data_IF_926889278342
#
_entry.id   IF_926889278342
#
_cell.length_a   1.000
_cell.length_b   1.000
_cell.length_c   1.000
_cell.angle_alpha   90.00
_cell.angle_beta   90.00
_cell.angle_gamma   90.00
#
_symmetry.space_group_name_H-M   'P 1'
#
loop_
_entity.id
_entity.type
_entity.pdbx_description
1 polymer ?
#
# COMPACT_ATOMS: atom_id res chain seq x y z
N UNK A 1 6.64 24.54 -10.59
CA UNK A 1 5.87 24.50 -10.49
C UNK A 1 5.39 24.80 -8.96
N UNK A 2 4.23 25.49 -8.79
CA UNK A 2 3.95 26.18 -7.68
C UNK A 2 3.53 25.06 -6.48
N UNK A 3 3.60 24.84 -5.47
CA UNK A 3 4.00 23.93 -4.55
C UNK A 3 2.60 23.57 -4.44
N UNK A 4 2.09 22.52 -3.70
CA UNK A 4 0.74 22.15 -3.80
C UNK A 4 0.96 23.06 -1.75
N UNK A 5 -0.40 23.63 -1.87
CA UNK A 5 -0.73 24.08 -0.17
C UNK A 5 -1.44 22.98 1.23
N UNK A 6 -0.64 22.98 1.82
CA UNK A 6 -1.79 21.64 2.78
C UNK A 6 -1.62 22.60 3.87
N UNK A 7 -3.37 22.10 4.53
CA UNK A 7 -3.53 22.13 6.43
C UNK A 7 -3.03 21.36 6.84
N UNK A 8 -2.02 21.31 7.90
CA UNK A 8 -1.87 20.35 8.34
C UNK A 8 -2.83 20.75 10.39
N UNK A 9 -3.87 19.89 10.88
CA UNK A 9 -4.40 19.68 11.59
C UNK A 9 -4.20 18.64 13.10
N UNK A 10 -3.65 19.01 13.86
CA UNK A 10 -3.15 18.18 14.82
C UNK A 10 -4.72 18.25 16.08
N UNK A 11 -4.59 16.87 16.30
CA UNK A 11 -4.91 16.80 17.50
C UNK A 11 -4.05 16.47 18.70
N UNK A 12 -3.87 17.06 19.56
CA UNK A 12 -3.07 17.03 20.88
C UNK A 12 -3.52 15.99 21.86
N UNK A 13 -4.61 15.46 22.37
CA UNK A 13 -5.19 14.67 22.84
C UNK A 13 -4.44 13.58 22.28
N UNK A 14 -4.71 12.77 21.16
CA UNK A 14 -4.18 11.96 20.83
C UNK A 14 -3.02 11.56 20.04
N UNK A 15 -1.76 12.53 20.24
CA UNK A 15 -0.61 12.51 19.55
C UNK A 15 0.10 13.38 20.54
N UNK A 16 1.66 12.58 20.77
CA UNK A 16 2.39 12.96 21.30
C UNK A 16 3.37 14.09 20.62
N UNK A 17 3.73 15.08 21.54
CA UNK A 17 4.72 15.76 21.23
C UNK A 17 6.23 16.06 20.64
N UNK A 18 6.39 14.79 20.67
CA UNK A 18 7.62 14.17 20.13
C UNK A 18 7.64 13.77 18.38
N UNK A 19 6.60 13.62 17.79
CA UNK A 19 6.33 13.32 16.72
C UNK A 19 6.55 14.95 15.72
N UNK A 20 6.34 15.85 16.10
CA UNK A 20 5.78 17.47 15.33
C UNK A 20 7.13 17.68 14.06
N UNK A 21 8.18 17.26 15.01
CA UNK A 21 8.91 17.66 13.99
C UNK A 21 9.47 16.53 12.59
N UNK A 22 9.28 15.13 13.16
CA UNK A 22 9.16 13.96 12.00
C UNK A 22 8.19 14.74 11.12
N UNK A 23 6.77 14.92 11.47
CA UNK A 23 5.43 15.17 11.16
C UNK A 23 5.87 16.25 9.92
N UNK A 24 6.43 17.29 10.34
CA UNK A 24 6.29 18.86 9.42
C UNK A 24 7.35 18.29 8.56
N UNK A 25 8.71 17.33 8.71
CA UNK A 25 9.21 16.99 7.50
C UNK A 25 8.65 15.78 6.89
N UNK A 26 7.95 14.81 7.02
CA UNK A 26 7.33 14.04 6.06
C UNK A 26 6.09 14.67 5.04
N UNK A 27 5.30 15.65 5.85
CA UNK A 27 4.22 16.55 5.05
C UNK A 27 5.22 17.36 4.05
N UNK A 28 6.21 18.03 4.72
CA UNK A 28 6.99 18.99 3.37
C UNK A 28 7.32 18.01 2.10
N UNK A 29 7.11 16.68 2.42
CA UNK A 29 7.35 16.17 0.80
C UNK A 29 6.24 16.21 -0.07
N UNK A 30 5.28 16.78 0.30
CA UNK A 30 3.97 16.47 -0.54
C UNK A 30 3.70 18.44 -0.93
N UNK A 31 4.04 19.53 -0.11
CA UNK A 31 3.91 20.32 -0.51
C UNK A 31 4.37 21.60 0.82
N UNK A 32 3.69 22.61 0.36
CA UNK A 32 4.15 23.76 1.36
C UNK A 32 2.75 23.84 2.66
N UNK A 33 3.22 23.98 3.94
CA UNK A 33 2.82 23.82 5.24
C UNK A 33 1.53 25.34 5.52
N UNK A 34 0.61 25.51 4.91
CA UNK A 34 -0.04 26.93 4.85
C UNK A 34 -0.62 27.23 6.43
N UNK A 35 -1.45 26.34 6.64
CA UNK A 35 -2.11 25.92 7.71
C UNK A 35 -1.11 25.20 9.05
N UNK A 36 -1.03 25.60 10.19
CA UNK A 36 -0.81 24.81 11.08
C UNK A 36 -1.09 25.06 12.61
N UNK A 37 -2.96 24.00 13.16
CA UNK A 37 -3.34 24.24 13.94
C UNK A 37 -2.73 22.80 14.65
N UNK A 38 -2.76 23.20 16.00
CA UNK A 38 -2.96 21.78 16.94
C UNK A 38 -4.41 22.39 17.98
N UNK A 39 -5.11 20.96 18.02
CA UNK A 39 -6.14 21.18 18.96
C UNK A 39 -5.80 20.66 20.13
N UNK A 40 -6.07 21.17 21.26
CA UNK A 40 -7.05 20.56 22.87
C UNK A 40 -7.00 21.59 23.93
N UNK A 41 -7.46 21.05 24.72
CA UNK A 41 -7.38 21.36 25.94
C UNK A 41 -5.71 21.93 26.96
N UNK A 42 -5.55 23.31 26.72
CA UNK A 42 -4.00 23.80 26.76
C UNK A 42 -3.72 24.07 28.29
N UNK A 43 -4.84 24.28 29.14
CA UNK A 43 -5.07 24.16 30.50
C UNK A 43 -4.91 22.86 30.90
N UNK A 44 -4.99 21.92 30.81
CA UNK A 44 -3.74 20.75 31.26
C UNK A 44 -2.66 20.32 31.03
N UNK A 45 -2.69 19.89 32.03
CA UNK A 45 -0.65 20.09 32.23
C UNK A 45 -0.24 18.90 31.90
N UNK A 46 -0.58 17.84 30.94
CA UNK A 46 -0.59 17.23 30.36
C UNK A 46 0.41 16.99 29.09
N UNK A 47 -0.44 18.62 28.53
CA UNK A 47 0.02 19.00 27.07
C UNK A 47 1.18 20.46 27.46
N UNK A 48 1.58 20.22 28.38
CA UNK A 48 3.02 20.79 28.52
C UNK A 48 4.35 21.05 28.12
N UNK A 49 4.51 19.33 27.41
CA UNK A 49 5.46 19.38 26.83
C UNK A 49 5.05 19.63 25.17
N UNK A 50 4.37 20.62 25.12
CA UNK A 50 3.90 20.92 23.58
C UNK A 50 4.09 22.38 23.58
N UNK A 51 4.18 22.72 24.66
CA UNK A 51 4.70 24.72 24.68
C UNK A 51 5.68 25.28 24.02
N UNK A 52 6.98 24.21 24.11
CA UNK A 52 7.91 24.89 23.63
C UNK A 52 8.11 24.62 22.06
N UNK A 53 7.69 23.14 21.49
CA UNK A 53 7.31 22.92 20.22
C UNK A 53 6.65 23.68 19.10
N UNK A 54 5.56 23.58 19.91
CA UNK A 54 4.59 25.16 19.27
C UNK A 54 4.78 26.17 18.78
N UNK A 55 5.91 27.00 20.16
CA UNK A 55 6.19 28.40 19.85
C UNK A 55 7.76 28.19 19.04
N UNK A 56 8.44 26.79 18.87
CA UNK A 56 9.68 26.44 17.58
C UNK A 56 9.53 26.00 15.92
N UNK A 57 8.00 25.77 16.02
CA UNK A 57 7.52 25.37 14.86
C UNK A 57 6.28 26.48 14.27
N UNK A 58 6.11 27.01 15.21
CA UNK A 58 5.28 28.37 14.46
C UNK A 58 3.51 27.49 14.33
N UNK A 59 3.18 26.56 15.16
CA UNK A 59 2.07 25.83 15.31
C UNK A 59 1.10 26.69 15.93
N UNK A 60 0.07 27.18 15.63
CA UNK A 60 -0.98 27.85 16.74
C UNK A 60 -1.73 27.03 16.91
N UNK A 61 -1.91 27.20 17.96
CA UNK A 61 -3.04 26.42 19.55
C UNK A 61 -4.57 27.31 19.28
N UNK A 62 -4.90 26.18 19.27
CA UNK A 62 -6.98 26.51 19.22
C UNK A 62 -6.98 25.84 20.52
N UNK A 63 -7.77 26.54 21.77
CA UNK A 63 -7.68 26.09 22.96
C UNK A 63 -9.67 25.52 22.89
N UNK A 64 -9.40 24.48 22.99
CA UNK A 64 -10.75 23.90 23.72
C UNK A 64 -11.02 23.42 25.20
N UNK A 65 -11.89 23.87 25.31
CA UNK A 65 -12.30 23.34 27.08
C UNK A 65 -12.94 22.13 27.17
N UNK A 66 -12.40 21.19 28.17
CA UNK A 66 -13.18 19.68 28.23
C UNK A 66 -14.03 19.79 29.53
N UNK A 67 -15.35 20.28 29.24
CA UNK A 67 -16.46 20.66 30.28
C UNK A 67 -16.70 19.36 30.63
N UNK A 68 -16.46 18.03 30.40
CA UNK A 68 -16.33 16.56 30.99
C UNK A 68 -15.49 15.77 30.28
N UNK A 69 -14.71 14.99 31.08
CA UNK A 69 -13.50 14.15 30.68
C UNK A 69 -14.13 13.18 29.81
N UNK A 70 -13.75 12.77 28.28
CA UNK A 70 -14.07 12.06 27.33
C UNK A 70 -15.33 12.57 26.46
N UNK A 71 -15.10 13.71 26.26
CA UNK A 71 -16.15 14.26 24.92
C UNK A 71 -15.39 14.91 23.93
N UNK A 72 -15.93 14.47 22.63
CA UNK A 72 -14.79 14.91 21.65
C UNK A 72 -15.04 16.64 20.93
N UNK A 73 -15.06 17.38 22.10
CA UNK A 73 -15.11 18.82 21.77
C UNK A 73 -13.90 19.31 21.30
N UNK A 74 -12.66 18.88 21.03
CA UNK A 74 -11.51 18.75 20.67
C UNK A 74 -11.79 18.37 18.83
N UNK A 75 -12.29 17.45 18.77
CA UNK A 75 -12.75 17.02 17.55
C UNK A 75 -13.73 17.73 17.01
N UNK A 76 -14.89 18.16 17.48
CA UNK A 76 -15.44 19.27 16.98
C UNK A 76 -14.85 20.43 16.80
N UNK A 77 -14.60 21.15 16.71
CA UNK A 77 -13.19 22.54 16.50
C UNK A 77 -12.68 21.93 15.39
N UNK A 78 -11.70 20.55 15.43
CA UNK A 78 -10.77 20.47 14.88
C UNK A 78 -11.59 20.40 13.08
N UNK A 79 -13.14 19.89 12.76
CA UNK A 79 -13.89 19.26 12.16
C UNK A 79 -14.30 20.81 11.75
N UNK A 80 -14.65 21.32 12.64
CA UNK A 80 -15.01 22.94 11.88
C UNK A 80 -14.41 23.27 11.17
N UNK A 81 -12.82 24.09 11.89
CA UNK A 81 -11.78 24.55 11.42
C UNK A 81 -11.40 23.91 10.00
N UNK A 82 -11.57 22.50 9.87
CA UNK A 82 -10.96 22.11 8.42
C UNK A 82 -11.98 22.25 7.52
N UNK A 83 -13.43 22.46 7.63
CA UNK A 83 -14.33 22.87 6.99
C UNK A 83 -14.54 24.28 6.51
N UNK A 84 -13.81 25.36 7.27
CA UNK A 84 -13.78 27.09 6.93
C UNK A 84 -13.22 26.73 5.80
N UNK A 85 -11.14 26.02 6.43
CA UNK A 85 -10.40 26.07 5.61
C UNK A 85 -10.82 25.48 3.81
N UNK A 86 -11.25 24.23 4.14
CA UNK A 86 -11.82 23.60 2.84
C UNK A 86 -12.70 24.38 2.23
N UNK A 87 -13.88 25.62 2.36
CA UNK A 87 -14.69 26.10 1.76
C UNK A 87 -13.90 27.71 1.79
N UNK A 88 -12.64 28.23 1.99
CA UNK A 88 -11.87 29.15 2.02
C UNK A 88 -11.27 29.20 0.15
N UNK A 89 -10.92 27.37 -0.15
CA UNK A 89 -10.55 27.20 -1.42
C UNK A 89 -8.68 27.83 -1.56
N UNK A 90 -8.19 27.96 -0.29
CA UNK A 90 -6.45 28.41 -0.24
C UNK A 90 -5.39 27.01 -0.16
N UNK A 91 -6.16 25.72 0.62
CA UNK A 91 -5.39 24.47 -0.03
C UNK A 91 -5.66 23.52 -0.60
N UNK A 92 -4.61 22.92 -1.42
CA UNK A 92 -4.84 21.69 -2.21
C UNK A 92 -5.01 20.54 -1.36
N UNK A 93 -4.69 20.15 -0.37
CA UNK A 93 -4.93 19.41 0.59
C UNK A 93 -4.83 19.47 2.10
N UNK A 94 -5.12 18.43 3.14
CA UNK A 94 -5.44 18.43 4.47
C UNK A 94 -3.93 17.18 4.62
N UNK A 95 -3.78 17.56 6.25
CA UNK A 95 -2.95 16.56 6.80
C UNK A 95 -3.62 16.63 8.44
N UNK A 96 -4.15 15.20 8.48
CA UNK A 96 -5.06 14.97 9.79
C UNK A 96 -3.99 14.00 10.75
N UNK A 97 -3.65 14.74 11.74
CA UNK A 97 -2.71 13.85 12.42
C UNK A 97 -3.55 13.23 13.90
N UNK A 98 -3.90 12.36 13.83
CA UNK A 98 -5.09 11.66 15.07
C UNK A 98 -4.91 10.30 15.20
N UNK A 99 -5.21 9.49 16.02
CA UNK A 99 -5.27 7.78 16.03
C UNK A 99 -7.00 7.69 16.42
N UNK A 100 -8.01 8.68 16.13
CA UNK A 100 -9.08 8.47 16.09
C UNK A 100 -9.86 8.56 14.76
N UNK A 101 -10.66 7.19 15.12
CA UNK A 101 -11.23 6.75 14.26
C UNK A 101 -12.68 8.20 13.86
N UNK A 102 -12.86 8.39 14.52
CA UNK A 102 -14.00 9.39 14.52
C UNK A 102 -13.87 10.47 13.00
N UNK A 103 -12.55 10.82 12.86
CA UNK A 103 -12.29 11.76 11.67
C UNK A 103 -12.44 11.20 10.63
N UNK A 104 -12.83 9.79 9.97
CA UNK A 104 -13.09 9.34 9.05
C UNK A 104 -13.83 9.68 8.11
N UNK A 105 -15.09 10.64 8.53
CA UNK A 105 -16.35 10.97 7.87
C UNK A 105 -15.67 12.55 7.50
N UNK A 106 -15.00 13.29 8.08
CA UNK A 106 -14.29 14.46 7.55
C UNK A 106 -13.38 14.05 6.63
N UNK A 107 -12.25 12.74 6.63
CA UNK A 107 -11.79 12.51 5.57
C UNK A 107 -12.27 12.08 4.43
N UNK A 108 -13.47 11.52 4.49
CA UNK A 108 -14.01 11.15 2.80
C UNK A 108 -15.18 12.38 2.27
N UNK A 109 -15.43 13.22 3.06
CA UNK A 109 -15.83 14.76 2.99
C UNK A 109 -14.70 15.63 2.18
N UNK A 110 -13.49 15.33 2.54
CA UNK A 110 -12.53 16.34 2.03
C UNK A 110 -12.23 15.87 1.03
N UNK A 111 -12.33 14.68 0.84
CA UNK A 111 -11.95 13.79 -0.74
C UNK A 111 -12.99 13.96 -1.65
N UNK A 112 -14.18 13.81 -1.09
CA UNK A 112 -14.99 14.24 -2.07
C UNK A 112 -15.10 15.88 -3.11
N UNK A 113 -14.25 16.54 -1.98
CA UNK A 113 -14.11 17.66 -2.93
C UNK A 113 -12.63 17.64 -3.58
N UNK A 114 -12.62 16.95 -3.62
CA UNK A 114 -11.17 16.41 -4.59
C UNK A 114 -9.76 16.66 -3.82
N UNK A 115 -9.58 17.06 -2.71
CA UNK A 115 -8.59 17.62 -1.90
C UNK A 115 -7.72 16.26 -1.62
N UNK A 116 -6.46 16.47 -1.57
CA UNK A 116 -5.83 15.04 -0.85
C UNK A 116 -5.72 15.63 0.28
N UNK A 117 -5.65 14.34 0.81
CA UNK A 117 -6.15 13.81 2.49
C UNK A 117 -5.02 12.91 3.08
N UNK A 118 -3.87 13.35 3.87
CA UNK A 118 -2.83 12.51 4.09
C UNK A 118 -2.66 12.42 5.54
N UNK A 119 -3.25 11.07 5.88
CA UNK A 119 -3.58 10.78 7.29
C UNK A 119 -2.11 10.60 8.34
N UNK A 120 -2.05 10.99 9.58
CA UNK A 120 -0.86 10.66 9.99
C UNK A 120 -1.51 10.22 11.42
N UNK A 121 -0.90 8.91 12.45
CA UNK A 121 -1.55 8.57 13.39
C UNK A 121 -0.67 7.19 13.83
N UNK A 122 -0.52 6.90 15.00
CA UNK A 122 0.21 5.70 15.56
C UNK A 122 -0.17 4.24 15.29
N UNK A 123 0.33 3.62 15.30
CA UNK A 123 0.14 2.31 15.30
C UNK A 123 -1.44 1.60 15.72
N UNK A 124 -1.81 2.32 16.97
CA UNK A 124 -2.99 1.40 17.26
C UNK A 124 -4.25 2.33 16.22
N UNK A 125 -4.24 2.87 15.32
CA UNK A 125 -5.08 3.68 14.74
C UNK A 125 -5.87 2.66 13.85
N UNK A 126 -7.34 2.83 14.07
CA UNK A 126 -7.77 1.80 13.56
C UNK A 126 -8.43 1.65 11.63
N UNK A 127 -8.32 0.83 10.95
CA UNK A 127 -8.02 0.33 9.60
C UNK A 127 -8.92 1.27 9.15
N UNK A 128 -10.51 1.51 9.44
CA UNK A 128 -11.67 2.19 8.95
C UNK A 128 -10.66 3.89 8.65
N UNK A 129 -10.00 4.69 9.48
CA UNK A 129 -9.54 5.63 9.45
C UNK A 129 -8.28 5.53 8.34
N UNK A 130 -7.27 4.92 8.08
CA UNK A 130 -6.44 4.35 7.82
C UNK A 130 -6.85 4.30 6.01
N UNK A 131 -7.89 3.28 5.68
CA UNK A 131 -8.45 3.40 4.29
C UNK A 131 -9.38 4.51 3.91
N UNK A 132 -9.55 5.36 4.62
CA UNK A 132 -10.41 6.98 4.43
C UNK A 132 -9.34 7.49 3.97
N UNK A 133 -8.12 7.66 3.86
CA UNK A 133 -7.36 8.85 3.66
C UNK A 133 -6.63 8.16 2.00
N UNK A 134 -6.15 9.29 1.62
CA UNK A 134 -5.37 8.45 0.36
C UNK A 134 -3.77 8.35 0.22
N UNK A 135 -3.12 8.52 1.68
CA UNK A 135 -2.13 8.07 1.98
C UNK A 135 -1.97 8.31 3.70
N UNK A 136 -2.00 7.53 4.26
CA UNK A 136 -1.44 7.05 6.07
C UNK A 136 0.08 6.82 6.40
N UNK A 137 0.33 7.93 7.27
CA UNK A 137 1.74 7.33 7.35
C UNK A 137 1.56 6.99 9.05
N UNK A 138 2.25 6.04 9.13
CA UNK A 138 2.26 5.15 10.82
C UNK A 138 3.68 6.60 11.54
N UNK A 139 3.16 6.91 12.68
CA UNK A 139 4.31 7.72 13.68
C UNK A 139 5.80 7.36 14.16
N UNK A 140 5.65 6.36 14.14
CA UNK A 140 6.46 5.66 14.73
C UNK A 140 7.72 5.35 13.73
N UNK A 141 7.35 5.19 12.67
CA UNK A 141 8.38 4.75 11.50
C UNK A 141 8.84 6.08 11.09
N UNK A 142 8.61 7.47 11.61
CA UNK A 142 9.12 8.60 11.22
C UNK A 142 10.17 8.82 12.39
N UNK A 143 10.30 8.06 13.68
CA UNK A 143 11.61 8.08 14.18
C UNK A 143 12.27 6.82 14.23
N UNK A 144 12.12 6.09 14.14
CA UNK A 144 13.07 4.64 13.24
C UNK A 144 13.56 5.13 12.47
N UNK A 145 13.49 6.05 11.53
CA UNK A 145 14.28 6.79 10.54
C UNK A 145 15.56 7.65 10.77
N UNK A 146 15.59 8.18 12.05
CA UNK A 146 16.60 9.31 12.55
C UNK A 146 17.35 8.23 13.81
N UNK A 147 17.43 7.29 13.65
CA UNK A 147 18.24 6.43 14.38
C UNK A 147 17.56 6.38 15.89
N UNK A 148 16.88 6.43 16.49
CA UNK A 148 16.27 6.63 17.97
C UNK A 148 15.68 5.40 17.80
N UNK A 149 16.63 4.55 18.41
CA UNK A 149 16.50 3.00 19.10
C UNK A 149 15.03 2.76 20.71
N UNK A 150 13.84 3.05 20.10
CA UNK A 150 12.69 2.47 21.39
C UNK A 150 12.76 0.88 20.89
N UNK A 151 13.55 0.34 21.77
CA UNK A 151 13.64 -0.93 21.74
C UNK A 151 11.85 -1.62 21.78
N UNK A 152 11.31 -1.92 21.59
CA UNK A 152 9.81 -2.70 21.46
C UNK A 152 9.46 -3.46 20.06
N UNK A 153 10.42 -4.82 20.34
CA UNK A 153 9.70 -5.77 19.12
C UNK A 153 7.88 -6.11 19.45
N UNK A 154 7.32 -5.04 19.36
CA UNK A 154 5.84 -5.13 19.28
C UNK A 154 5.59 -5.90 17.95
N UNK A 155 4.59 -6.70 17.92
CA UNK A 155 3.63 -7.60 16.92
C UNK A 155 2.62 -6.43 16.44
N UNK A 156 3.85 -5.71 15.61
CA UNK A 156 2.66 -4.47 14.82
C UNK A 156 1.69 -5.64 13.85
N UNK A 157 0.29 -5.02 13.83
CA UNK A 157 -0.40 -5.74 12.97
C UNK A 157 -0.41 -5.05 11.41
N UNK A 158 0.39 -5.17 10.66
CA UNK A 158 1.36 -5.18 9.62
C UNK A 158 0.21 -5.88 7.96
N UNK A 159 -0.10 -5.01 7.36
CA UNK A 159 -0.99 -5.43 6.25
C UNK A 159 0.63 -6.98 5.73
N UNK A 160 0.08 -8.31 6.13
CA UNK A 160 1.04 -9.66 5.52
C UNK A 160 1.74 -9.38 4.09
N UNK A 161 3.28 -9.69 4.57
CA UNK A 161 4.05 -9.39 3.10
C UNK A 161 3.27 -10.72 2.07
N UNK A 162 2.70 -11.53 2.07
CA UNK A 162 2.43 -12.65 1.56
C UNK A 162 1.19 -11.72 0.76
N UNK A 163 0.18 -11.35 1.33
CA UNK A 163 -0.70 -10.10 0.72
C UNK A 163 0.28 -9.11 -0.03
N UNK A 164 0.70 -8.45 0.34
CA UNK A 164 1.53 -7.33 -0.67
C UNK A 164 1.93 -8.06 -1.88
N UNK A 165 2.86 -9.38 -1.52
CA UNK A 165 2.82 -10.19 -2.76
C UNK A 165 1.98 -10.73 -4.22
N UNK A 166 1.12 -10.80 -3.36
CA UNK A 166 -0.16 -11.67 -4.48
C UNK A 166 -0.70 -9.90 -5.06
N UNK A 167 -0.82 -8.96 -4.50
CA UNK A 167 -0.94 -8.31 -5.17
C UNK A 167 0.11 -7.03 -6.45
N UNK A 168 1.19 -7.56 -5.78
CA UNK A 168 2.20 -7.37 -6.76
C UNK A 168 2.41 -7.98 -8.04
N UNK A 169 1.99 -9.25 -8.12
CA UNK A 169 1.74 -10.11 -8.84
C UNK A 169 1.23 -10.05 -9.85
N UNK A 170 -0.55 -9.60 -9.31
CA UNK A 170 -1.56 -9.18 -10.17
C UNK A 170 -1.03 -8.12 -10.78
N UNK A 171 -0.57 -6.86 -10.25
CA UNK A 171 -0.24 -5.83 -11.01
C UNK A 171 0.91 -6.44 -11.91
N UNK A 172 1.58 -7.51 -11.93
CA UNK A 172 2.51 -8.23 -13.21
C UNK A 172 1.81 -8.26 -14.32
N UNK A 173 1.18 -9.27 -13.52
CA UNK A 173 -0.19 -9.82 -14.83
C UNK A 173 -0.64 -8.92 -15.95
N UNK A 174 -1.45 -8.26 -15.09
CA UNK A 174 -2.43 -6.90 -15.84
C UNK A 174 -1.43 -6.42 -16.97
N UNK A 175 -0.15 -5.99 -16.57
CA UNK A 175 1.00 -4.86 -17.50
C UNK A 175 1.41 -6.13 -18.43
N UNK A 176 1.85 -7.05 -17.76
CA UNK A 176 2.25 -8.62 -18.99
C UNK A 176 0.78 -8.85 -19.82
N UNK A 177 -0.28 -8.68 -19.85
CA UNK A 177 -0.98 -9.10 -20.60
C UNK A 177 -1.62 -8.22 -21.51
N UNK A 178 -0.97 -6.85 -21.18
CA UNK A 178 -0.77 -5.36 -21.73
C UNK A 178 0.38 -5.47 -22.99
N UNK A 179 1.02 -6.45 -23.04
CA UNK A 179 2.43 -6.23 -23.53
C UNK A 179 3.71 -5.41 -22.61
N UNK A 180 3.20 -4.81 -22.00
CA UNK A 180 4.02 -3.65 -20.91
C UNK A 180 5.00 -4.24 -19.57
N UNK A 181 6.10 -3.52 -19.24
CA UNK A 181 6.61 -3.74 -17.61
C UNK A 181 6.29 -3.02 -16.91
N UNK A 182 6.50 -3.95 -15.65
CA UNK A 182 5.61 -3.15 -14.72
C UNK A 182 6.89 -2.18 -14.07
N UNK A 183 6.88 -0.74 -14.17
CA UNK A 183 7.68 -0.26 -13.13
C UNK A 183 8.07 -0.62 -11.53
N UNK A 184 8.61 -0.13 -11.08
CA UNK A 184 9.03 0.25 -9.86
C UNK A 184 7.98 0.80 -8.81
N UNK A 185 8.18 2.09 -9.68
CA UNK A 185 7.69 3.30 -9.14
C UNK A 185 6.09 3.04 -9.70
N UNK A 186 5.54 2.44 -10.87
CA UNK A 186 4.20 2.08 -10.41
C UNK A 186 3.62 1.30 -9.63
N UNK A 187 4.06 0.36 -9.31
CA UNK A 187 3.72 -0.34 -8.32
C UNK A 187 3.45 -0.18 -6.65
N UNK A 188 5.19 0.88 -5.91
CA UNK A 188 4.74 0.94 -5.02
C UNK A 188 3.73 2.47 -5.34
N UNK A 189 3.09 3.18 -6.59
CA UNK A 189 1.79 4.22 -6.35
C UNK A 189 0.53 3.50 -6.20
N UNK A 190 0.77 2.01 -7.00
CA UNK A 190 -0.27 0.82 -6.80
C UNK A 190 -0.98 0.57 -5.66
N UNK A 191 0.38 0.21 -4.76
CA UNK A 191 0.52 -0.36 -3.08
C UNK A 191 -0.07 1.01 -2.49
N UNK A 192 -0.06 1.58 -2.51
CA UNK A 192 -0.22 2.98 -1.48
C UNK A 192 -2.10 3.29 -2.33
N UNK A 193 -2.01 3.26 -3.47
CA UNK A 193 -3.34 3.51 -3.70
C UNK A 193 -4.60 2.25 -3.49
N UNK A 194 -3.98 0.98 -2.75
CA UNK A 194 -4.53 -0.24 -2.48
C UNK A 194 -4.95 -0.46 -0.96
N UNK A 195 -3.60 0.03 -0.36
CA UNK A 195 -3.47 0.03 0.87
C UNK A 195 -2.89 1.60 1.40
N UNK A 196 -3.61 2.53 1.55
CA UNK A 196 -3.08 3.85 2.09
C UNK A 196 -2.08 3.58 3.03
N UNK A 197 -2.29 2.72 4.03
CA UNK A 197 -1.01 2.86 4.77
C UNK A 197 0.14 1.73 4.79
N UNK A 198 0.04 1.23 3.56
CA UNK A 198 1.63 0.59 2.80
C UNK A 198 3.12 1.74 3.16
N UNK A 199 3.89 1.07 3.75
CA UNK A 199 5.09 1.48 3.52
C UNK A 199 5.91 0.39 4.35
N UNK A 200 7.08 0.77 3.71
CA UNK A 200 7.95 -0.22 3.50
C UNK A 200 8.47 -0.05 5.03
N UNK A 201 8.84 0.99 5.32
CA UNK A 201 9.72 1.15 6.79
C UNK A 201 8.98 0.43 7.75
N UNK A 202 7.62 0.11 7.94
CA UNK A 202 6.15 -1.04 8.71
C UNK A 202 6.94 -1.95 8.39
N UNK A 203 8.02 -2.91 7.64
CA UNK A 203 8.67 -4.03 7.33
C UNK A 203 10.15 -3.94 7.68
N UNK A 204 10.73 -2.89 8.36
CA UNK A 204 12.27 -2.67 8.44
C UNK A 204 13.20 -2.00 7.15
N UNK A 205 12.53 -1.90 5.84
CA UNK A 205 13.28 -1.37 4.61
C UNK A 205 13.08 -0.40 4.56
N UNK A 206 14.38 0.67 3.78
CA UNK A 206 14.50 2.08 3.63
C UNK A 206 14.26 2.29 2.26
N UNK A 207 13.59 1.00 1.66
CA UNK A 207 13.06 1.24 -0.03
C UNK A 207 12.32 0.09 -0.19
N UNK A 208 11.67 0.61 -1.53
CA UNK A 208 10.41 -0.69 -2.40
C UNK A 208 11.19 -1.40 -2.69
N UNK A 209 12.80 -1.54 -3.30
CA UNK A 209 13.68 -2.02 -3.39
C UNK A 209 14.22 -2.78 -2.89
N UNK A 210 14.89 -2.68 -1.70
CA UNK A 210 14.81 -3.73 -0.97
C UNK A 210 14.03 -4.41 -0.10
N UNK A 211 12.87 -4.11 -0.05
CA UNK A 211 11.41 -4.56 0.47
C UNK A 211 11.54 -6.19 -0.76
N UNK A 212 11.38 -5.50 -2.07
CA UNK A 212 11.39 -6.49 -3.01
C UNK A 212 12.21 -7.33 -2.85
N UNK A 213 13.65 -7.26 -3.17
CA UNK A 213 14.76 -8.35 -2.73
C UNK A 213 14.32 -9.45 -2.39
N UNK A 214 13.64 -9.55 -1.06
CA UNK A 214 13.41 -10.66 -0.16
C UNK A 214 12.07 -11.67 -0.42
N UNK A 215 11.39 -10.55 -1.75
CA UNK A 215 10.30 -11.79 -1.76
C UNK A 215 10.49 -13.18 -3.57
N UNK A 216 10.05 -14.22 -2.37
CA UNK A 216 10.51 -15.45 -3.59
C UNK A 216 10.04 -15.41 -4.67
N UNK A 217 8.93 -14.86 -5.33
CA UNK A 217 8.20 -14.87 -6.42
C UNK A 217 8.19 -14.27 -7.35
N UNK A 218 9.02 -12.97 -6.84
CA UNK A 218 9.52 -11.69 -7.51
C UNK A 218 10.93 -11.42 -7.64
N UNK A 219 11.35 -10.84 -8.57
CA UNK A 219 12.64 -10.41 -9.25
C UNK A 219 12.73 -9.15 -9.80
N UNK A 220 13.45 -8.22 -9.12
CA UNK A 220 13.88 -6.97 -9.40
C UNK A 220 15.10 -7.02 -10.22
N UNK A 221 14.74 -6.07 -11.70
CA UNK A 221 15.35 -5.53 -12.93
C UNK A 221 16.00 -4.42 -12.99
N UNK A 222 17.00 -4.27 -12.74
CA UNK A 222 17.93 -2.31 -12.49
C UNK A 222 18.09 -2.42 -14.26
N UNK A 223 18.09 -1.53 -14.81
CA UNK A 223 18.60 -0.62 -16.17
C UNK A 223 19.10 0.54 -15.76
N UNK A 224 20.12 0.54 -15.72
CA UNK A 224 20.60 2.24 -15.33
C UNK A 224 19.45 2.89 -14.14
N UNK A 225 19.12 4.17 -14.85
CA UNK A 225 18.32 4.80 -13.40
C UNK A 225 16.77 4.03 -13.36
N UNK A 226 16.61 3.22 -14.10
CA UNK A 226 14.81 2.23 -14.09
C UNK A 226 15.12 1.05 -13.08
N UNK A 227 14.31 0.87 -12.60
CA UNK A 227 14.04 -0.35 -12.31
C UNK A 227 12.38 -1.40 -12.47
N UNK A 228 12.34 -2.32 -12.79
CA UNK A 228 11.07 -3.11 -12.95
C UNK A 228 11.16 -4.38 -11.69
N UNK A 229 9.88 -4.25 -12.21
CA UNK A 229 9.16 -6.16 -10.94
C UNK A 229 8.89 -6.94 -12.16
N UNK A 230 9.45 -8.40 -11.57
CA UNK A 230 9.00 -9.56 -12.98
C UNK A 230 8.47 -10.34 -12.28
N UNK A 231 8.22 -11.93 -12.41
CA UNK A 231 7.88 -12.87 -11.61
C UNK A 231 9.60 -13.69 -11.73
N UNK A 232 9.91 -13.89 -10.75
CA UNK A 232 11.36 -15.05 -10.82
C UNK A 232 10.66 -16.16 -11.05
N UNK A 233 11.18 -16.13 -12.45
CA UNK A 233 11.09 -17.79 -12.77
C UNK A 233 12.07 -18.39 -11.96
N UNK A 234 11.40 -19.55 -11.63
CA UNK A 234 11.77 -21.11 -11.26
C UNK A 234 12.22 -21.84 -12.35
N UNK A 235 12.97 -21.42 -13.13
CA UNK A 235 13.55 -22.38 -14.56
C UNK A 235 13.20 -23.79 -14.25
N UNK A 236 13.73 -24.56 -13.44
CA UNK A 236 13.74 -25.60 -13.20
C UNK A 236 12.28 -26.39 -12.99
N UNK A 237 11.91 -25.68 -11.56
CA UNK A 237 10.53 -26.04 -11.86
C UNK A 237 9.49 -26.02 -12.72
N UNK A 238 9.58 -24.83 -13.99
CA UNK A 238 9.03 -24.79 -14.93
C UNK A 238 8.68 -25.70 -15.79
N UNK A 239 10.54 -25.73 -15.95
CA UNK A 239 10.59 -26.80 -17.03
C UNK A 239 10.18 -28.61 -16.85
N UNK A 240 10.25 -28.73 -15.47
CA UNK A 240 9.30 -30.23 -14.88
C UNK A 240 8.03 -30.22 -15.11
N UNK A 241 7.22 -28.77 -14.85
CA UNK A 241 5.72 -28.68 -15.21
C UNK A 241 5.40 -29.10 -16.73
N UNK A 242 6.48 -27.23 -17.71
CA UNK A 242 6.13 -28.18 -18.58
C UNK A 242 6.11 -29.49 -19.63
N UNK A 243 7.06 -30.06 -19.07
CA UNK A 243 7.32 -31.14 -19.17
C UNK A 243 6.41 -32.36 -18.94
N UNK A 244 5.69 -32.21 -17.99
CA UNK A 244 4.86 -33.08 -17.16
C UNK A 244 3.55 -32.80 -18.16
N UNK A 245 3.50 -31.76 -18.48
CA UNK A 245 2.51 -31.29 -19.13
C UNK A 245 2.84 -31.88 -21.08
N UNK A 246 3.75 -31.32 -21.60
CA UNK A 246 4.12 -32.16 -22.51
C UNK A 246 4.27 -33.48 -22.45
N UNK A 247 4.42 -34.29 -21.21
CA UNK A 247 4.09 -36.05 -21.60
C UNK A 247 2.91 -36.34 -21.71
N UNK A 248 2.21 -35.70 -20.71
CA UNK A 248 0.37 -35.91 -20.65
C UNK A 248 -0.31 -35.87 -21.93
N UNK A 249 0.37 -34.75 -22.94
CA UNK A 249 -0.43 -34.24 -24.02
C UNK A 249 0.39 -35.26 -25.14
N UNK A 250 1.24 -35.76 -25.58
CA UNK A 250 2.25 -36.55 -25.80
C UNK A 250 1.26 -37.99 -25.61
N UNK A 251 0.80 -38.35 -24.59
CA UNK A 251 0.70 -39.67 -24.27
C UNK A 251 -1.11 -40.27 -24.50
N UNK A 252 -1.53 -38.88 -25.11
CA UNK A 252 -3.12 -38.89 -25.45
C UNK A 252 -2.86 -39.03 -27.17
N UNK A 253 -1.73 -39.09 -27.41
CA UNK A 253 -2.01 -39.26 -28.97
C UNK A 253 -2.55 -38.42 -29.65
N UNK A 254 -3.23 -38.12 -31.34
CA UNK A 254 -3.70 -37.51 -31.96
C UNK A 254 -4.68 -36.98 -31.25
N UNK A 255 -5.83 -37.44 -30.45
CA UNK A 255 -7.29 -37.01 -30.34
C UNK A 255 -6.94 -35.98 -29.06
N UNK A 256 -5.55 -35.78 -28.70
CA UNK A 256 -5.33 -34.80 -27.50
C UNK A 256 -5.74 -34.94 -26.33
N UNK A 257 -5.80 -33.92 -25.52
CA UNK A 257 -5.76 -33.55 -23.98
C UNK A 257 -7.06 -32.77 -23.93
N UNK A 258 -7.96 -33.04 -22.99
CA UNK A 258 -9.02 -31.57 -22.30
C UNK A 258 -8.21 -30.87 -21.64
N UNK A 259 -8.04 -29.41 -21.72
CA UNK A 259 -7.49 -28.53 -20.82
C UNK A 259 -7.71 -28.64 -19.24
N UNK A 260 -9.28 -28.88 -18.94
CA UNK A 260 -9.23 -28.97 -17.51
C UNK A 260 -8.81 -30.37 -16.97
N UNK A 261 -8.96 -31.62 -18.00
CA UNK A 261 -8.13 -32.89 -16.99
C UNK A 261 -6.70 -32.72 -17.07
N UNK A 262 -5.77 -32.05 -17.95
CA UNK A 262 -4.60 -31.78 -18.03
C UNK A 262 -4.32 -30.62 -16.48
N UNK A 263 -5.19 -29.58 -16.05
CA UNK A 263 -5.36 -28.73 -14.96
C UNK A 263 -5.86 -29.81 -13.82
N UNK A 264 -6.35 -30.46 -13.82
CA UNK A 264 -6.53 -31.49 -12.78
C UNK A 264 -5.40 -32.24 -12.19
N UNK A 265 -4.39 -33.03 -13.12
CA UNK A 265 -3.72 -33.87 -13.13
C UNK A 265 -2.22 -33.08 -13.01
N UNK A 266 -2.18 -31.79 -13.35
CA UNK A 266 -1.06 -30.86 -12.53
C UNK A 266 -1.63 -30.29 -11.07
N UNK A 267 -2.46 -29.97 -10.69
CA UNK A 267 -2.70 -29.89 -9.03
C UNK A 267 -2.87 -30.91 -8.45
N UNK A 268 -2.75 -32.42 -9.08
CA UNK A 268 -2.64 -33.53 -7.98
C UNK A 268 -1.37 -33.72 -8.28
N UNK A 269 -0.60 -33.36 -8.97
CA UNK A 269 1.23 -33.32 -8.92
C UNK A 269 1.77 -32.90 -8.28
N UNK A 270 1.32 -31.53 -8.15
CA UNK A 270 1.93 -30.23 -7.94
C UNK A 270 1.15 -29.47 -7.26
N UNK A 271 0.76 -30.06 -6.00
CA UNK A 271 -0.47 -29.29 -4.91
C UNK A 271 -0.14 -27.53 -5.03
N UNK A 272 1.05 -27.46 -4.89
CA UNK A 272 1.69 -25.66 -4.46
C UNK A 272 1.47 -25.42 -6.03
N UNK A 273 1.34 -25.86 -7.27
CA UNK A 273 1.30 -25.05 -8.54
C UNK A 273 0.08 -23.84 -8.15
N UNK A 274 0.54 -22.81 -8.55
CA UNK A 274 -0.23 -21.66 -8.88
C UNK A 274 0.13 -20.93 -10.11
N UNK A 275 -0.78 -21.19 -10.77
CA UNK A 275 -0.89 -20.71 -12.29
C UNK A 275 -0.09 -19.17 -12.46
N UNK A 276 -0.30 -18.64 -11.33
CA UNK A 276 -0.01 -17.16 -10.84
C UNK A 276 1.50 -17.00 -10.93
N UNK A 277 2.37 -17.83 -10.41
CA UNK A 277 3.73 -17.98 -10.03
C UNK A 277 4.74 -18.38 -11.46
N UNK A 278 3.89 -18.75 -12.53
CA UNK A 278 4.11 -18.83 -13.81
C UNK A 278 3.95 -17.90 -15.06
N UNK A 279 3.57 -16.28 -14.52
CA UNK A 279 2.81 -15.34 -15.54
C UNK A 279 2.11 -15.86 -16.44
N UNK A 280 0.71 -16.69 -15.74
CA UNK A 280 -0.25 -16.76 -16.15
C UNK A 280 -1.68 -16.68 -15.56
N UNK A 281 -2.71 -15.88 -16.18
CA UNK A 281 -4.00 -15.56 -15.40
C UNK A 281 -5.10 -16.81 -16.00
N UNK A 282 -4.38 -17.09 -17.07
CA UNK A 282 -5.45 -18.53 -17.40
C UNK A 282 -4.46 -19.76 -17.58
N UNK A 283 -4.79 -20.99 -17.73
CA UNK A 283 -4.47 -22.27 -17.78
C UNK A 283 -4.44 -22.03 -18.91
N UNK A 284 -5.37 -21.94 -20.02
CA UNK A 284 -5.55 -22.11 -21.45
C UNK A 284 -4.05 -21.11 -21.97
N UNK A 285 -3.72 -19.69 -21.78
CA UNK A 285 -2.99 -19.20 -21.98
C UNK A 285 -0.87 -19.49 -21.39
N UNK A 286 -1.42 -20.24 -20.34
CA UNK A 286 -0.18 -21.37 -19.75
C UNK A 286 0.09 -22.50 -20.86
N UNK A 287 -0.77 -22.87 -21.33
CA UNK A 287 -0.19 -24.18 -21.70
C UNK A 287 -0.03 -23.85 -23.52
N UNK A 288 -0.76 -22.98 -23.36
CA UNK A 288 -0.28 -22.71 -25.19
C UNK A 288 1.43 -21.62 -25.04
N UNK A 289 1.54 -21.44 -24.35
CA UNK A 289 3.01 -20.83 -24.01
C UNK A 289 4.39 -22.14 -23.99
N UNK A 290 4.06 -23.47 -23.61
CA UNK A 290 4.60 -24.35 -23.64
C UNK A 290 4.76 -24.58 -25.37
N UNK A 291 6.26 -24.98 -25.76
CA UNK A 291 6.75 -25.40 -26.78
C UNK A 291 6.32 -26.47 -27.09
N UNK A 292 6.08 -26.84 -28.57
CA UNK A 292 4.89 -28.04 -29.37
C UNK A 292 3.57 -28.03 -28.75
N UNK A 293 2.94 -27.47 -28.26
CA UNK A 293 1.97 -26.69 -27.96
C UNK A 293 0.53 -26.23 -28.69
N UNK A 294 -0.52 -27.13 -29.46
CA UNK A 294 -1.59 -26.58 -30.08
C UNK A 294 -2.49 -26.78 -29.09
N UNK A 295 -3.55 -25.32 -29.03
CA UNK A 295 -4.59 -25.52 -28.73
C UNK A 295 -5.78 -25.04 -29.66
N UNK A 296 -6.64 -26.31 -29.75
CA UNK A 296 -8.07 -26.65 -30.84
C UNK A 296 -9.18 -26.59 -29.92
N UNK A 297 -10.45 -26.20 -30.19
CA UNK A 297 -11.84 -25.88 -29.60
C UNK A 297 -12.58 -26.59 -29.95
N UNK A 298 -13.05 -27.41 -29.30
CA UNK A 298 -13.67 -29.26 -29.77
C UNK A 298 -15.01 -28.17 -28.43
N UNK A 299 -16.45 -28.30 -29.17
CA UNK A 299 -17.52 -27.56 -28.85
C UNK A 299 -17.17 -26.38 -27.75
N UNK A 300 -17.77 -26.42 -26.09
CA UNK A 300 -17.21 -25.97 -25.74
C UNK A 300 -16.22 -26.20 -24.20
N UNK A 301 -15.30 -27.55 -24.85
CA UNK A 301 -14.31 -27.53 -24.07
C UNK A 301 -12.87 -27.21 -25.17
N UNK A 302 -11.73 -26.95 -24.39
CA UNK A 302 -10.38 -26.75 -25.23
C UNK A 302 -9.49 -27.83 -25.00
N UNK A 303 -8.72 -28.13 -26.15
CA UNK A 303 -8.42 -29.68 -26.69
C UNK A 303 -6.74 -29.06 -26.66
N UNK A 304 -5.64 -29.21 -25.80
CA UNK A 304 -4.45 -29.20 -26.50
C UNK A 304 -3.69 -30.70 -27.04
N UNK A 305 -3.21 -30.73 -28.54
CA UNK A 305 -2.43 -31.31 -29.22
C UNK A 305 -0.84 -31.01 -29.26
N UNK A 306 -0.05 -32.22 -29.15
CA UNK A 306 1.25 -32.23 -29.41
C UNK A 306 1.45 -32.41 -31.18
N UNK A 307 2.39 -30.58 -30.89
CA UNK A 307 2.90 -30.73 -32.30
C UNK A 307 3.82 -31.18 -32.25
N UNK A 308 4.40 -32.18 -33.55
CA UNK A 308 5.88 -32.45 -33.85
C UNK A 308 6.70 -31.89 -34.44
#
# INVERSE_FOLDING_TARGET
MDGQCFALLIDADNVSAKYIKPILTELSKYGNITYKRIYGDWTNTQHSSWKDELLKNSITPIQQFSYTQGKNSTDSAMIIDAMDILYAKDVDGFCIVSSDSDFTRLVSRLRESGKMVIGMGENKTPEPFRKACDKFTILENLLSEKGLEDGGEESHEVLGREKVEDAVIKMIMENQDNNKQTGLGEVGSRLVSLYPDFDVRSYGYSSLSKFFEEFDRIQLVKHGHVAWVTLKENRARKEDVDQFVRNLVKGAGEAGMDLGAIGNRVYDKYKDFKLNDYGYSQFKKYVKSISHMKLEQDGKRWKAHYKK
#
